data_IF_561599266111
#
_entry.id   IF_561599266111
#
_cell.length_a   1.000
_cell.length_b   1.000
_cell.length_c   1.000
_cell.angle_alpha   90.00
_cell.angle_beta   90.00
_cell.angle_gamma   90.00
#
_symmetry.space_group_name_H-M   'P 1'
#
loop_
_entity.id
_entity.type
_entity.pdbx_description
1 polymer ?
#
# COMPACT_ATOMS: atom_id res chain seq x y z
N UNK A 1 10.90 3.53 3.96
CA UNK A 1 9.97 2.91 2.78
C UNK A 1 10.20 4.36 2.23
N UNK A 2 9.73 3.45 0.64
CA UNK A 2 9.34 4.30 -0.21
C UNK A 2 7.68 4.26 -1.05
N UNK A 3 7.41 5.14 -1.41
CA UNK A 3 6.30 4.92 -2.81
C UNK A 3 6.06 5.51 -3.94
N UNK A 4 5.99 4.97 -4.69
CA UNK A 4 6.12 5.31 -6.52
C UNK A 4 5.06 6.47 -6.48
N UNK A 5 3.75 6.65 -6.29
CA UNK A 5 2.79 7.15 -6.79
C UNK A 5 2.74 8.81 -5.44
N UNK A 6 2.60 9.48 -5.61
CA UNK A 6 2.67 11.11 -4.87
C UNK A 6 1.69 10.72 -4.00
N UNK A 7 1.93 10.92 -2.53
CA UNK A 7 1.31 10.69 -1.39
C UNK A 7 -0.29 11.58 -1.67
N UNK A 8 -0.22 12.75 -2.17
CA UNK A 8 -0.91 13.54 -2.33
C UNK A 8 -1.99 13.25 -3.38
N UNK A 9 -1.90 12.16 -4.48
CA UNK A 9 -2.31 11.67 -5.32
C UNK A 9 -2.95 10.14 -4.99
N UNK A 10 -2.85 9.76 -3.70
CA UNK A 10 -3.32 8.58 -3.00
C UNK A 10 -4.75 8.58 -2.49
N UNK A 11 -5.44 7.71 -2.54
CA UNK A 11 -6.94 7.60 -2.22
C UNK A 11 -6.83 7.48 -0.69
N UNK A 12 -7.56 7.57 0.33
CA UNK A 12 -7.26 7.42 1.46
C UNK A 12 -8.94 6.58 2.15
N UNK A 13 -9.39 5.71 2.55
CA UNK A 13 -10.71 5.51 3.24
C UNK A 13 -10.36 5.10 4.72
N UNK A 14 -11.38 5.43 5.42
CA UNK A 14 -11.60 5.42 6.71
C UNK A 14 -11.87 3.84 6.97
N UNK A 15 -10.95 3.05 7.89
CA UNK A 15 -10.89 1.56 8.11
C UNK A 15 -11.15 1.65 9.90
N UNK A 16 -11.80 0.65 10.58
CA UNK A 16 -11.72 0.75 12.17
C UNK A 16 -10.89 -0.69 12.01
N UNK A 17 -9.37 -0.15 12.78
CA UNK A 17 -8.49 -1.10 12.83
C UNK A 17 -8.69 -1.50 14.31
N UNK A 18 -9.25 -2.61 15.13
CA UNK A 18 -8.66 -2.87 16.21
C UNK A 18 -9.87 -1.72 17.10
N UNK A 19 -10.83 -1.15 16.94
CA UNK A 19 -11.49 0.10 17.43
C UNK A 19 -10.84 1.24 17.28
N UNK A 20 -9.61 1.36 16.47
CA UNK A 20 -9.38 3.01 16.04
C UNK A 20 -9.57 3.43 13.80
N UNK A 21 -10.27 4.10 14.17
CA UNK A 21 -10.64 4.76 12.99
C UNK A 21 -9.48 5.10 12.32
N UNK A 22 -8.72 4.82 11.38
CA UNK A 22 -7.57 5.27 10.75
C UNK A 22 -7.83 5.44 9.21
N UNK A 23 -6.84 6.62 8.42
CA UNK A 23 -7.00 6.40 7.11
C UNK A 23 -6.20 5.35 6.07
N UNK A 24 -6.51 4.43 5.50
CA UNK A 24 -5.61 3.28 4.94
C UNK A 24 -6.02 3.30 3.40
N UNK A 25 -4.85 3.76 2.81
CA UNK A 25 -4.50 3.75 0.86
C UNK A 25 -5.02 2.76 0.34
N UNK A 26 -5.34 3.19 -0.66
CA UNK A 26 -5.94 2.10 -1.80
C UNK A 26 -4.41 1.52 -2.21
N UNK A 27 -4.10 0.46 -2.33
CA UNK A 27 -3.16 -0.33 -3.06
C UNK A 27 -2.39 0.22 -4.04
N UNK A 28 -0.81 0.23 -3.60
CA UNK A 28 0.12 1.30 -4.23
C UNK A 28 1.21 0.13 -4.31
N UNK A 29 2.34 0.65 -4.79
CA UNK A 29 3.58 0.01 -4.94
C UNK A 29 4.69 0.69 -4.14
N UNK A 30 5.03 0.19 -3.51
CA UNK A 30 6.02 0.21 -2.27
C UNK A 30 7.16 -0.52 -2.47
N UNK A 31 8.03 0.02 -2.22
CA UNK A 31 9.82 -0.28 -1.57
C UNK A 31 9.84 -0.26 -0.22
N UNK A 32 10.73 -1.55 -0.02
CA UNK A 32 11.53 -1.72 1.06
C UNK A 32 13.23 -1.87 0.95
N UNK A 33 14.09 -2.32 1.86
CA UNK A 33 15.17 -2.86 1.85
C UNK A 33 15.27 -4.99 1.35
N UNK A 34 13.88 -5.06 0.88
CA UNK A 34 13.89 -6.47 0.48
C UNK A 34 13.43 -6.50 -0.73
N UNK A 35 13.04 -5.18 -1.03
CA UNK A 35 12.86 -5.23 -2.62
C UNK A 35 11.24 -4.36 -3.04
N UNK A 36 10.71 -4.26 -4.35
CA UNK A 36 9.21 -3.50 -4.64
C UNK A 36 7.91 -4.51 -4.26
N UNK A 37 6.63 -4.38 -3.65
CA UNK A 37 5.79 -4.93 -3.53
C UNK A 37 4.40 -4.18 -3.55
N UNK A 38 3.00 -4.60 -3.49
CA UNK A 38 2.37 -4.17 -3.85
C UNK A 38 1.57 -3.75 -2.61
N UNK A 39 0.98 -2.72 -1.82
CA UNK A 39 1.06 -2.67 -0.25
C UNK A 39 -0.26 -1.68 0.18
N UNK A 40 0.02 -1.36 0.99
CA UNK A 40 -1.18 0.08 1.53
C UNK A 40 -0.31 0.92 2.76
N UNK A 41 -0.55 1.88 2.81
CA UNK A 41 0.04 2.59 3.85
C UNK A 41 -0.86 2.87 4.48
N UNK A 42 -0.92 3.62 5.94
CA UNK A 42 -1.94 4.49 6.76
C UNK A 42 -1.40 5.51 7.12
N UNK A 43 -2.41 6.11 7.77
CA UNK A 43 -1.58 7.21 8.35
C UNK A 43 -1.77 7.12 9.87
N UNK A 44 -1.10 7.11 10.89
CA UNK A 44 -1.29 6.95 12.12
C UNK A 44 -1.79 8.26 12.79
N UNK A 45 -2.66 7.68 13.76
CA UNK A 45 -3.34 9.55 14.53
C UNK A 45 -2.19 9.23 15.77
N UNK A 46 -1.73 8.04 16.34
CA UNK A 46 -0.72 8.44 17.39
C UNK A 46 0.60 8.72 17.03
N UNK A 47 0.75 9.12 16.12
CA UNK A 47 1.89 9.44 15.72
C UNK A 47 2.07 11.00 14.28
N UNK A 48 0.94 11.50 15.11
CA UNK A 48 1.11 12.67 14.18
C UNK A 48 0.43 12.75 12.96
N UNK A 49 -0.47 11.69 12.38
CA UNK A 49 -0.75 11.56 11.02
C UNK A 49 0.65 10.87 10.23
N UNK A 50 1.68 10.18 10.49
CA UNK A 50 2.50 10.08 9.88
C UNK A 50 2.16 8.79 9.06
N UNK A 51 2.44 8.97 7.81
CA UNK A 51 2.45 7.95 6.99
C UNK A 51 3.79 6.41 7.37
N UNK A 52 2.32 5.32 7.74
CA UNK A 52 3.31 4.29 8.06
C UNK A 52 2.85 3.10 7.14
N UNK A 53 3.43 2.23 7.02
CA UNK A 53 3.23 0.70 5.96
C UNK A 53 2.02 0.09 7.06
N UNK A 54 1.02 -0.22 6.41
CA UNK A 54 -0.18 -1.30 6.69
C UNK A 54 -0.22 -2.40 6.58
N UNK A 55 -0.07 -2.86 5.19
CA UNK A 55 -0.74 -3.80 4.94
C UNK A 55 0.68 -4.34 3.57
N UNK A 56 0.92 -5.73 3.01
CA UNK A 56 1.93 -5.83 1.90
C UNK A 56 0.26 -7.20 1.51
N UNK A 57 0.42 -6.81 0.29
CA UNK A 57 -0.26 -8.01 -0.44
C UNK A 57 0.28 -8.54 -1.34
N UNK A 58 1.42 -8.33 -1.60
CA UNK A 58 2.22 -9.41 -2.37
C UNK A 58 3.89 -9.23 -1.87
N UNK A 59 4.24 -10.85 -2.93
CA UNK A 59 5.69 -10.92 -2.86
C UNK A 59 6.91 -10.04 -2.96
N UNK A 60 7.78 -9.55 -2.47
CA UNK A 60 8.54 -8.47 -3.43
C UNK A 60 9.64 -9.14 -4.32
N UNK A 61 9.41 -8.47 -5.05
CA UNK A 61 9.61 -8.13 -6.60
C UNK A 61 10.44 -7.04 -7.63
N UNK A 62 10.62 -7.25 -8.73
CA UNK A 62 11.30 -5.69 -8.92
C UNK A 62 10.29 -4.74 -9.28
N UNK A 63 10.64 -3.60 -8.99
CA UNK A 63 9.19 -2.31 -9.26
C UNK A 63 8.81 -2.36 -10.94
N UNK A 64 9.35 -2.52 -11.87
CA UNK A 64 8.31 -3.20 -12.97
C UNK A 64 7.06 -4.03 -12.97
N UNK A 65 7.72 -5.09 -12.28
CA UNK A 65 6.73 -6.02 -11.83
C UNK A 65 5.66 -5.71 -11.21
N UNK A 66 6.18 -5.05 -9.90
CA UNK A 66 5.09 -4.75 -9.04
C UNK A 66 3.72 -3.60 -9.38
N UNK A 67 4.43 -3.27 -10.49
CA UNK A 67 3.65 -1.59 -11.26
C UNK A 67 2.39 -2.40 -11.74
N UNK A 68 3.47 -3.86 -12.47
CA UNK A 68 2.44 -4.18 -13.83
C UNK A 68 1.37 -5.24 -12.31
N UNK A 69 1.94 -5.95 -11.80
CA UNK A 69 0.87 -6.44 -10.87
C UNK A 69 -0.37 -5.37 -10.43
N UNK A 70 0.15 -4.60 -10.03
CA UNK A 70 -0.86 -3.53 -9.54
C UNK A 70 -2.08 -2.87 -10.55
N UNK A 71 -1.24 -2.78 -11.53
CA UNK A 71 -2.25 -2.62 -13.10
C UNK A 71 -3.38 -3.74 -14.05
N UNK A 72 -2.83 -4.72 -12.96
CA UNK A 72 -3.60 -5.65 -13.52
C UNK A 72 -5.07 -6.08 -12.79
N UNK A 73 -6.34 -6.30 -13.44
CA UNK A 73 -7.04 -6.17 -12.36
C UNK A 73 -7.61 -7.21 -11.55
N UNK A 74 -7.87 -7.29 -10.21
CA UNK A 74 -7.99 -8.88 -9.23
C UNK A 74 -8.54 -9.31 -9.56
N UNK A 75 -9.86 -9.65 -10.68
CA UNK A 75 -10.58 -10.91 -11.01
C UNK A 75 -9.96 -11.82 -12.28
N UNK A 76 -8.52 -11.01 -13.05
CA UNK A 76 -7.48 -11.55 -13.67
C UNK A 76 -6.42 -12.10 -12.85
N UNK A 77 -6.25 -12.35 -11.72
CA UNK A 77 -5.33 -12.24 -10.56
C UNK A 77 -3.88 -11.57 -10.07
N UNK A 78 -4.51 -10.56 -10.49
CA UNK A 78 -3.33 -9.29 -10.39
C UNK A 78 -2.66 -9.31 -9.23
N UNK A 79 -3.14 -9.55 -7.92
CA UNK A 79 -2.22 -9.77 -6.60
C UNK A 79 -3.62 -10.72 -6.06
N UNK A 80 -2.97 -11.37 -5.50
CA UNK A 80 -3.99 -12.50 -4.30
C UNK A 80 -3.08 -12.60 -2.69
N UNK A 81 -4.53 -12.52 -1.87
CA UNK A 81 -3.79 -12.76 -0.88
C UNK A 81 -3.67 -13.92 -0.56
#
# INVERSE_FOLDING_TARGET
MKILKDINDVNFTDVDVHGTVMPVSDPIVMSSAAGWYVGAVCKDPDCGGMIVPYNRFTEYMTQEKAQLVLDTPMEEGGFAE
#
